data_IF_847368748264
#
_entry.id   IF_847368748264
#
_cell.length_a   1.000
_cell.length_b   1.000
_cell.length_c   1.000
_cell.angle_alpha   90.00
_cell.angle_beta   90.00
_cell.angle_gamma   90.00
#
_symmetry.space_group_name_H-M   'P 1'
#
loop_
_entity.id
_entity.type
_entity.pdbx_description
1 polymer ?
#
# COMPACT_ATOMS: atom_id res chain seq x y z
N UNK A 1 18.83 19.79 -11.29
CA UNK A 1 18.65 20.10 -12.32
C UNK A 1 16.85 19.26 -13.23
N UNK A 2 16.63 19.99 -13.69
CA UNK A 2 14.97 19.88 -14.08
C UNK A 2 15.01 19.65 -16.14
N UNK A 3 14.14 18.53 -15.90
CA UNK A 3 13.98 18.37 -17.50
C UNK A 3 14.40 18.90 -18.47
N UNK A 4 13.79 20.64 -18.03
CA UNK A 4 14.24 21.35 -18.98
C UNK A 4 15.62 21.83 -18.96
N UNK A 5 16.21 21.49 -18.05
CA UNK A 5 17.94 22.27 -18.10
C UNK A 5 18.27 21.44 -18.65
N UNK A 6 18.58 20.08 -18.66
CA UNK A 6 19.38 19.14 -19.19
C UNK A 6 18.93 19.07 -21.37
N UNK A 7 17.72 19.47 -21.49
CA UNK A 7 17.36 19.88 -22.64
C UNK A 7 18.42 21.25 -23.68
N UNK A 8 18.02 21.86 -22.77
CA UNK A 8 18.86 22.99 -23.55
C UNK A 8 20.31 22.50 -22.84
N UNK A 9 21.37 22.09 -22.29
CA UNK A 9 22.35 22.08 -22.44
C UNK A 9 22.58 20.93 -23.65
N UNK A 10 21.95 19.93 -23.91
CA UNK A 10 22.21 19.32 -25.22
C UNK A 10 21.90 20.15 -26.22
N UNK A 11 20.90 21.12 -26.87
CA UNK A 11 21.03 21.80 -27.86
C UNK A 11 22.56 22.93 -27.85
N UNK A 12 22.52 23.27 -26.99
CA UNK A 12 23.74 24.04 -26.80
C UNK A 12 25.33 23.66 -27.25
N UNK A 13 25.50 21.96 -26.92
CA UNK A 13 26.34 21.42 -27.20
C UNK A 13 26.40 21.58 -28.27
N UNK A 14 25.42 20.87 -29.27
CA UNK A 14 25.08 20.87 -30.72
C UNK A 14 25.57 21.94 -31.40
N UNK A 15 25.10 23.05 -31.13
CA UNK A 15 25.28 24.41 -31.82
C UNK A 15 26.68 24.97 -32.12
N UNK A 16 27.96 24.50 -30.66
CA UNK A 16 28.89 24.97 -30.51
C UNK A 16 29.93 23.80 -31.16
N UNK A 17 29.66 23.16 -31.95
CA UNK A 17 30.39 21.69 -33.15
C UNK A 17 29.47 22.39 -34.23
N UNK A 18 29.24 23.05 -34.88
CA UNK A 18 28.52 23.74 -35.76
C UNK A 18 29.32 24.92 -36.74
N UNK A 19 29.86 25.78 -35.83
CA UNK A 19 30.52 26.68 -35.82
C UNK A 19 31.79 26.71 -36.50
N UNK A 20 32.78 25.42 -36.75
CA UNK A 20 34.08 25.34 -37.01
C UNK A 20 34.58 24.57 -38.52
N UNK A 21 33.95 24.68 -39.62
CA UNK A 21 33.74 24.17 -40.71
C UNK A 21 33.68 25.42 -42.08
N UNK A 22 34.53 25.43 -42.53
CA UNK A 22 34.10 26.61 -43.74
C UNK A 22 33.33 26.13 -45.15
N UNK A 23 32.34 26.56 -45.36
CA UNK A 23 32.10 26.49 -47.13
C UNK A 23 31.68 24.99 -47.66
N UNK A 24 30.39 24.99 -47.69
CA UNK A 24 29.34 24.13 -48.59
C UNK A 24 28.38 23.32 -48.14
N UNK A 25 27.98 23.64 -46.81
CA UNK A 25 27.17 22.99 -45.55
C UNK A 25 25.45 23.14 -46.08
N UNK A 26 25.11 24.14 -47.03
CA UNK A 26 23.68 24.40 -46.33
C UNK A 26 22.86 23.57 -47.51
N UNK A 27 23.28 22.87 -48.24
CA UNK A 27 22.39 21.84 -48.97
C UNK A 27 22.06 20.44 -48.56
N UNK A 28 22.98 20.34 -47.63
CA UNK A 28 23.03 18.99 -46.75
C UNK A 28 22.02 18.45 -45.66
N UNK A 29 21.91 20.16 -45.02
CA UNK A 29 21.19 20.71 -44.34
C UNK A 29 19.78 19.98 -44.34
N UNK A 30 19.02 20.38 -45.28
CA UNK A 30 17.84 20.04 -45.14
C UNK A 30 17.24 18.67 -45.45
N UNK A 31 18.19 17.73 -45.43
CA UNK A 31 18.41 15.98 -45.74
C UNK A 31 18.58 15.48 -43.83
N UNK A 32 19.07 16.04 -42.85
CA UNK A 32 19.57 16.22 -41.76
C UNK A 32 18.69 16.28 -40.74
N UNK A 33 17.72 17.19 -41.27
CA UNK A 33 16.41 17.67 -40.30
C UNK A 33 15.29 16.48 -40.18
N UNK A 34 14.93 15.25 -40.76
CA UNK A 34 13.87 14.78 -40.63
C UNK A 34 14.79 13.40 -39.89
N UNK A 35 16.10 13.56 -39.26
CA UNK A 35 16.21 11.98 -38.74
C UNK A 35 16.82 12.61 -37.33
N UNK A 36 15.78 12.83 -36.21
CA UNK A 36 16.06 12.80 -34.83
C UNK A 36 15.35 11.53 -34.79
N UNK A 37 15.86 10.74 -34.56
CA UNK A 37 15.07 9.39 -34.25
C UNK A 37 15.31 9.75 -32.64
N UNK A 38 14.82 9.72 -31.84
CA UNK A 38 14.27 9.76 -30.71
C UNK A 38 15.12 8.46 -30.47
N UNK A 39 16.42 8.57 -29.95
CA UNK A 39 17.27 7.46 -29.06
C UNK A 39 16.72 6.53 -28.20
N UNK A 40 15.42 5.82 -28.71
CA UNK A 40 15.07 4.77 -28.33
C UNK A 40 15.99 3.83 -27.34
N UNK A 41 16.05 5.04 -25.92
CA UNK A 41 16.64 3.93 -25.10
C UNK A 41 16.61 2.40 -25.40
N UNK A 42 17.69 1.45 -25.70
CA UNK A 42 17.60 0.31 -25.31
C UNK A 42 17.34 -0.38 -24.46
N UNK A 43 16.34 -1.76 -24.13
CA UNK A 43 16.28 -2.04 -23.00
C UNK A 43 16.79 -3.23 -22.52
N UNK A 44 17.61 -3.18 -21.38
CA UNK A 44 18.77 -3.82 -20.54
C UNK A 44 18.23 -5.19 -21.04
N UNK A 45 19.26 -6.11 -21.37
CA UNK A 45 19.09 -7.26 -22.09
C UNK A 45 19.02 -8.75 -20.98
N UNK A 46 19.59 -8.22 -19.82
CA UNK A 46 19.22 -9.10 -18.74
C UNK A 46 18.24 -8.82 -18.37
N UNK A 47 17.70 -7.96 -17.71
CA UNK A 47 16.25 -7.57 -17.54
C UNK A 47 15.00 -8.30 -18.63
N UNK A 48 15.62 -8.11 -19.52
CA UNK A 48 14.46 -9.01 -20.84
C UNK A 48 14.79 -10.10 -20.27
N UNK A 49 16.02 -10.90 -20.39
CA UNK A 49 16.20 -12.34 -20.61
C UNK A 49 15.11 -12.73 -18.91
N UNK A 50 15.43 -11.77 -18.03
CA UNK A 50 14.84 -12.45 -16.60
C UNK A 50 13.54 -12.65 -16.57
N UNK A 51 12.99 -11.50 -17.45
CA UNK A 51 11.63 -10.86 -17.23
C UNK A 51 10.79 -12.01 -18.71
N UNK A 52 11.20 -12.05 -20.02
CA UNK A 52 11.18 -13.92 -20.62
C UNK A 52 10.96 -14.85 -20.29
N UNK A 53 12.17 -15.46 -19.37
CA UNK A 53 12.40 -16.68 -18.69
C UNK A 53 11.01 -16.74 -17.64
N UNK A 54 10.74 -15.87 -16.76
CA UNK A 54 9.45 -15.68 -16.22
C UNK A 54 8.51 -16.43 -16.60
N UNK A 55 7.85 -15.43 -17.98
CA UNK A 55 7.05 -15.52 -19.35
C UNK A 55 6.99 -16.78 -19.65
N UNK A 56 7.54 -17.34 -19.88
CA UNK A 56 8.33 -18.51 -20.64
C UNK A 56 7.67 -19.94 -18.81
N UNK A 57 8.21 -20.16 -18.12
CA UNK A 57 7.19 -20.43 -17.30
C UNK A 57 5.49 -20.80 -16.68
N UNK A 58 4.94 -19.24 -17.55
CA UNK A 58 3.64 -19.38 -16.88
C UNK A 58 3.21 -19.93 -18.33
N UNK A 59 3.73 -19.80 -19.58
CA UNK A 59 3.18 -20.14 -20.76
C UNK A 59 2.40 -21.22 -20.74
N UNK A 60 1.18 -20.92 -21.59
CA UNK A 60 0.21 -22.39 -21.67
C UNK A 60 -0.80 -22.31 -20.08
N UNK A 61 -0.61 -21.56 -19.34
CA UNK A 61 -1.24 -21.35 -18.24
C UNK A 61 -2.36 -20.36 -18.30
N UNK A 62 -3.41 -20.32 -17.98
CA UNK A 62 -4.77 -18.99 -17.78
C UNK A 62 -3.89 -17.76 -17.50
N UNK A 63 -3.25 -16.99 -17.95
CA UNK A 63 -2.84 -15.72 -17.22
C UNK A 63 -2.85 -14.77 -18.47
N UNK A 64 -3.12 -13.44 -18.03
CA UNK A 64 -3.23 -11.98 -18.45
C UNK A 64 -1.81 -12.05 -18.70
N UNK A 65 -0.46 -12.03 -18.73
CA UNK A 65 0.76 -11.62 -18.57
C UNK A 65 0.99 -11.51 -20.19
N UNK A 66 1.50 -10.19 -20.79
CA UNK A 66 1.58 -9.59 -21.98
C UNK A 66 3.13 -9.93 -22.25
N UNK A 67 3.43 -11.06 -23.74
CA UNK A 67 4.49 -10.68 -24.19
C UNK A 67 4.72 -9.88 -24.81
N UNK A 68 4.21 -8.97 -25.04
CA UNK A 68 4.66 -7.70 -25.78
C UNK A 68 5.59 -6.46 -24.20
N UNK A 69 7.16 -6.54 -24.35
CA UNK A 69 7.50 -5.90 -23.07
C UNK A 69 7.53 -4.13 -23.86
N UNK A 70 6.83 -4.04 -24.76
CA UNK A 70 6.22 -2.32 -24.76
C UNK A 70 4.59 -1.65 -23.92
N UNK A 71 4.13 -3.08 -23.54
CA UNK A 71 2.62 -2.97 -23.07
C UNK A 71 3.03 -2.60 -21.96
N UNK A 72 2.76 -0.84 -21.87
CA UNK A 72 2.56 0.31 -20.58
C UNK A 72 1.76 -0.24 -19.60
N UNK A 73 0.51 -1.32 -20.01
CA UNK A 73 -0.51 -1.34 -18.78
C UNK A 73 0.93 -2.25 -17.86
N UNK A 74 1.34 -3.08 -18.41
CA UNK A 74 2.40 -4.31 -17.46
C UNK A 74 3.72 -3.83 -17.45
N UNK A 75 4.41 -2.81 -18.30
CA UNK A 75 5.52 -2.42 -18.28
C UNK A 75 6.23 -1.67 -17.50
N UNK A 76 6.87 -1.31 -16.96
CA UNK A 76 7.49 0.46 -16.53
C UNK A 76 8.83 0.26 -17.03
N UNK A 77 9.44 0.95 -17.78
CA UNK A 77 10.79 1.33 -18.24
C UNK A 77 11.63 2.69 -18.13
N UNK A 78 12.08 2.64 -16.88
CA UNK A 78 13.27 3.88 -16.94
C UNK A 78 14.96 3.61 -17.61
N UNK A 79 15.22 4.37 -18.29
CA UNK A 79 16.80 4.32 -18.59
C UNK A 79 17.13 3.52 -19.35
N UNK A 80 16.23 2.58 -19.85
CA UNK A 80 16.69 1.14 -20.22
C UNK A 80 16.20 -0.35 -19.23
N UNK A 81 16.49 0.10 -18.45
CA UNK A 81 15.67 -0.72 -16.95
C UNK A 81 14.31 -1.08 -16.69
N UNK A 82 14.22 -1.94 -16.40
CA UNK A 82 12.23 -2.69 -15.96
C UNK A 82 12.71 -2.20 -14.88
N UNK A 83 11.44 -1.27 -14.01
CA UNK A 83 11.86 -0.79 -12.70
C UNK A 83 9.88 -1.25 -12.39
N UNK A 84 8.86 -1.49 -13.44
CA UNK A 84 7.58 -1.64 -12.94
C UNK A 84 6.77 -3.16 -13.67
N UNK A 85 6.30 -3.90 -12.65
CA UNK A 85 5.77 -4.75 -13.30
C UNK A 85 4.55 -4.73 -12.70
N UNK A 86 3.00 -4.60 -13.32
CA UNK A 86 1.78 -5.12 -13.20
C UNK A 86 1.06 -6.47 -13.58
N UNK A 87 1.42 -7.59 -13.26
CA UNK A 87 0.42 -8.73 -13.68
C UNK A 87 -0.48 -9.12 -12.41
N UNK A 88 -1.28 -7.51 -12.12
CA UNK A 88 -2.58 -8.34 -11.53
C UNK A 88 -3.35 -9.01 -12.22
N UNK A 89 -4.00 -9.74 -11.52
CA UNK A 89 -5.73 -10.19 -12.08
C UNK A 89 -6.70 -10.13 -11.50
N UNK A 90 -6.98 -8.79 -11.98
CA UNK A 90 -7.73 -8.04 -10.82
C UNK A 90 -9.55 -8.87 -11.12
N UNK A 91 -9.56 -9.64 -12.05
CA UNK A 91 -10.98 -10.13 -12.65
C UNK A 91 -10.56 -11.77 -11.42
N UNK A 92 -9.93 -11.77 -10.89
CA UNK A 92 -9.50 -13.19 -10.45
C UNK A 92 -9.35 -12.88 -8.84
N UNK A 93 -9.24 -11.54 -8.45
CA UNK A 93 -9.48 -11.29 -7.25
C UNK A 93 -10.59 -11.96 -5.82
N UNK A 94 -11.41 -12.29 -6.38
CA UNK A 94 -12.53 -12.56 -5.92
C UNK A 94 -13.55 -14.31 -6.07
N UNK A 95 -12.60 -15.12 -7.42
CA UNK A 95 -12.58 -16.60 -7.79
C UNK A 95 -12.10 -17.45 -7.30
N UNK A 96 -10.51 -17.14 -7.53
CA UNK A 96 -9.57 -18.08 -6.93
C UNK A 96 -9.05 -19.22 -8.45
N UNK A 97 -7.86 -19.24 -8.84
CA UNK A 97 -7.55 -20.33 -9.31
C UNK A 97 -7.30 -20.17 -10.28
N UNK A 98 -7.11 -18.85 -11.62
CA UNK A 98 -6.64 -18.45 -12.46
C UNK A 98 -5.21 -17.56 -12.29
N UNK A 99 -4.59 -17.12 -13.66
CA UNK A 99 -3.97 -16.40 -13.22
C UNK A 99 -2.03 -17.22 -12.96
N UNK A 100 -1.14 -16.66 -12.34
CA UNK A 100 0.14 -17.28 -12.45
C UNK A 100 0.24 -17.99 -11.11
N UNK A 101 1.24 -19.31 -11.30
CA UNK A 101 1.28 -20.43 -10.46
C UNK A 101 2.20 -20.74 -10.35
N UNK A 102 2.27 -21.26 -8.93
CA UNK A 102 3.72 -21.56 -8.78
C UNK A 102 5.14 -21.00 -7.84
N UNK A 103 6.18 -21.10 -7.71
CA UNK A 103 6.93 -20.58 -7.26
C UNK A 103 7.42 -19.68 -8.64
N UNK A 104 7.85 -17.82 -8.42
CA UNK A 104 8.06 -16.94 -9.05
C UNK A 104 9.00 -16.44 -8.35
N UNK A 105 10.53 -16.26 -9.23
CA UNK A 105 11.30 -15.04 -8.98
C UNK A 105 11.81 -14.35 -9.60
N UNK A 106 11.57 -13.01 -8.79
CA UNK A 106 12.21 -11.72 -9.44
C UNK A 106 13.26 -11.22 -8.97
N UNK A 107 14.51 -11.87 -8.25
CA UNK A 107 15.68 -11.69 -7.91
C UNK A 107 16.60 -11.13 -9.18
N UNK A 108 16.38 -11.64 -10.23
CA UNK A 108 17.45 -10.88 -11.36
C UNK A 108 16.77 -9.51 -11.89
N UNK A 109 15.97 -9.06 -11.62
CA UNK A 109 15.26 -7.62 -11.65
C UNK A 109 16.02 -6.70 -10.70
N UNK A 110 16.93 -5.96 -10.66
CA UNK A 110 17.67 -5.43 -9.54
C UNK A 110 17.28 -3.67 -9.62
N UNK A 111 16.76 -3.51 -10.97
CA UNK A 111 15.80 -2.01 -10.63
C UNK A 111 14.53 -2.24 -10.47
N UNK A 112 13.96 -2.97 -9.91
CA UNK A 112 12.53 -3.10 -10.02
C UNK A 112 11.75 -2.18 -8.66
N UNK A 113 11.51 -1.40 -8.74
CA UNK A 113 11.02 -0.70 -7.94
C UNK A 113 9.35 -1.04 -7.25
N UNK A 114 8.60 -1.48 -8.25
CA UNK A 114 7.48 -2.02 -8.36
C UNK A 114 6.73 -3.16 -8.83
N UNK A 115 6.15 -4.20 -7.73
CA UNK A 115 5.71 -5.21 -7.88
C UNK A 115 4.23 -5.50 -7.97
N UNK A 116 3.25 -6.00 -8.37
CA UNK A 116 2.42 -6.24 -8.27
C UNK A 116 1.87 -7.39 -8.94
N UNK A 117 1.35 -8.38 -8.20
CA UNK A 117 1.34 -9.99 -8.61
C UNK A 117 -0.38 -10.23 -8.01
N UNK A 118 -0.76 -9.56 -7.37
CA UNK A 118 -2.16 -9.49 -6.70
C UNK A 118 -3.05 -10.52 -7.72
N UNK A 119 -3.53 -11.49 -7.07
CA UNK A 119 -4.83 -12.08 -7.52
C UNK A 119 -4.73 -13.54 -8.21
N UNK A 120 -3.09 -13.81 -8.08
CA UNK A 120 -2.40 -15.09 -8.79
C UNK A 120 -2.70 -15.98 -7.93
N UNK A 121 -1.90 -17.33 -8.46
CA UNK A 121 -2.19 -18.47 -7.49
C UNK A 121 -0.90 -18.97 -7.36
N UNK A 122 -0.30 -17.86 -7.22
CA UNK A 122 1.19 -18.21 -6.66
C UNK A 122 1.49 -18.73 -5.80
N UNK A 123 2.75 -19.36 -5.07
CA UNK A 123 2.65 -20.24 -4.25
C UNK A 123 4.16 -19.79 -3.32
N UNK A 124 4.87 -18.98 -4.12
CA UNK A 124 5.86 -18.75 -3.34
C UNK A 124 6.67 -17.21 -4.01
N UNK A 125 7.24 -16.30 -3.93
CA UNK A 125 7.60 -15.26 -4.19
C UNK A 125 9.19 -14.86 -3.89
N UNK A 126 10.27 -14.84 -4.88
CA UNK A 126 11.32 -14.56 -4.70
C UNK A 126 12.02 -12.96 -5.45
N UNK A 127 11.64 -12.03 -4.58
CA UNK A 127 12.11 -10.73 -4.29
C UNK A 127 13.60 -10.30 -4.08
N UNK A 128 14.71 -11.41 -3.38
CA UNK A 128 15.38 -11.41 -2.73
C UNK A 128 16.87 -9.98 -3.37
N UNK A 129 16.61 -10.48 -4.81
CA UNK A 129 17.52 -9.10 -5.49
C UNK A 129 17.15 -8.05 -5.64
N UNK A 130 15.82 -7.79 -5.05
CA UNK A 130 15.14 -6.10 -5.64
C UNK A 130 15.27 -5.45 -4.70
N UNK A 131 16.46 -5.28 -4.90
CA UNK A 131 16.92 -4.16 -3.51
C UNK A 131 16.38 -2.75 -3.15
N UNK A 132 16.33 -2.23 -4.91
CA UNK A 132 15.47 -1.19 -5.14
C UNK A 132 14.17 -1.18 -5.05
N UNK A 133 13.04 -2.27 -4.37
CA UNK A 133 11.79 -2.14 -4.35
C UNK A 133 11.14 -1.43 -3.74
N UNK A 134 10.27 -0.84 -3.81
CA UNK A 134 9.10 0.45 -2.97
C UNK A 134 7.69 -0.09 -2.64
N UNK A 135 7.41 -0.58 -3.26
CA UNK A 135 6.37 -1.32 -3.61
C UNK A 135 6.13 -2.71 -4.45
N UNK A 136 5.12 -3.25 -3.08
CA UNK A 136 5.34 -5.15 -3.34
C UNK A 136 3.43 -5.06 -2.82
N UNK A 137 3.22 -5.30 -4.02
CA UNK A 137 1.38 -5.78 -4.36
C UNK A 137 1.02 -7.71 -4.48
N UNK A 138 1.06 -8.41 -3.28
CA UNK A 138 1.12 -9.74 -3.67
C UNK A 138 -0.55 -10.27 -3.03
N UNK A 139 -1.48 -8.90 -2.64
CA UNK A 139 -2.69 -9.40 -1.99
C UNK A 139 -3.18 -10.80 -2.82
N UNK A 140 -3.99 -11.60 -1.96
CA UNK A 140 -5.19 -12.49 -2.82
C UNK A 140 -4.15 -13.44 -3.63
N UNK A 141 -2.91 -14.23 -3.04
CA UNK A 141 -2.19 -14.81 -3.13
C UNK A 141 -2.07 -16.24 -2.51
N UNK A 142 -1.54 -17.56 -2.89
CA UNK A 142 -1.29 -18.51 -2.37
C UNK A 142 0.18 -18.76 -1.32
N UNK A 143 0.75 -17.46 -1.50
CA UNK A 143 2.31 -17.62 -0.47
C UNK A 143 1.95 -17.77 0.61
N UNK A 144 2.78 -18.80 1.39
CA UNK A 144 2.94 -19.02 2.35
C UNK A 144 3.89 -18.62 3.28
N UNK A 145 5.26 -17.95 3.04
CA UNK A 145 6.28 -17.38 3.40
C UNK A 145 6.67 -15.99 2.52
N UNK A 146 7.23 -14.69 3.13
CA UNK A 146 7.30 -13.95 2.23
C UNK A 146 9.05 -13.54 3.23
N UNK A 147 10.44 -13.22 2.50
CA UNK A 147 11.17 -12.53 2.76
C UNK A 147 11.37 -11.37 2.20
N UNK A 148 11.33 -10.50 3.17
CA UNK A 148 11.62 -9.19 2.82
C UNK A 148 13.33 -8.46 3.11
N UNK A 149 13.93 -9.47 4.01
CA UNK A 149 15.02 -8.70 4.37
C UNK A 149 16.10 -8.40 3.80
N UNK A 150 16.13 -8.28 2.43
CA UNK A 150 16.74 -7.23 1.71
C UNK A 150 15.66 -6.13 1.14
N UNK A 151 14.65 -6.33 1.19
CA UNK A 151 14.14 -5.05 0.30
C UNK A 151 13.76 -3.51 1.60
N UNK A 152 15.08 -3.12 1.59
CA UNK A 152 15.13 -1.97 3.02
C UNK A 152 14.54 -0.87 2.56
N UNK A 153 14.17 -0.16 1.04
CA UNK A 153 13.39 0.61 0.65
C UNK A 153 12.12 0.49 0.40
N UNK A 154 11.22 -0.46 0.83
CA UNK A 154 10.29 -0.81 0.98
C UNK A 154 8.83 0.05 1.22
N UNK A 155 8.06 0.55 1.04
CA UNK A 155 7.41 1.66 1.43
C UNK A 155 6.01 1.30 1.75
N UNK A 156 5.22 0.52 0.27
CA UNK A 156 3.88 0.31 0.77
C UNK A 156 4.11 -1.73 0.28
N UNK A 157 3.65 -2.21 1.59
CA UNK A 157 3.59 -4.08 0.95
C UNK A 157 1.65 -3.86 1.54
N UNK A 158 1.55 -4.48 0.20
CA UNK A 158 -0.24 -5.32 0.16
C UNK A 158 -0.51 -6.69 0.25
N UNK A 159 -0.14 -7.39 1.04
CA UNK A 159 -0.24 -8.73 1.13
C UNK A 159 -1.68 -9.67 1.68
N UNK A 160 -2.05 -8.84 2.18
CA UNK A 160 -3.47 -9.26 2.58
C UNK A 160 -4.11 -10.43 1.76
N UNK A 161 -4.85 -11.55 2.44
CA UNK A 161 -5.61 -12.57 2.19
C UNK A 161 -4.47 -13.61 1.21
N UNK A 162 -3.26 -13.49 1.45
CA UNK A 162 -2.30 -14.81 0.97
C UNK A 162 -2.46 -15.66 2.50
N UNK A 163 -1.67 -16.65 2.16
CA UNK A 163 -1.70 -17.88 3.48
C UNK A 163 -0.78 -17.66 4.26
N UNK A 164 -0.27 -16.20 4.39
CA UNK A 164 1.28 -15.77 5.52
C UNK A 164 0.84 -16.04 6.86
N UNK A 165 0.82 -16.85 7.28
CA UNK A 165 1.36 -17.51 9.31
C UNK A 165 1.88 -16.91 9.78
N UNK A 166 3.23 -15.76 9.39
CA UNK A 166 4.34 -15.16 9.81
C UNK A 166 4.59 -14.34 9.08
N UNK A 167 5.05 -12.59 9.25
CA UNK A 167 5.55 -11.87 8.23
C UNK A 167 6.36 -11.08 9.58
N UNK A 168 7.69 -10.86 8.59
CA UNK A 168 8.58 -10.17 9.29
C UNK A 168 8.87 -8.99 8.55
N UNK A 169 8.81 -7.45 9.04
CA UNK A 169 8.74 -6.35 8.76
C UNK A 169 9.80 -5.22 9.31
N UNK A 170 10.95 -6.18 10.07
CA UNK A 170 12.02 -5.53 10.70
C UNK A 170 12.74 -4.80 10.33
N UNK A 171 13.26 -5.19 8.95
CA UNK A 171 14.29 -5.12 7.83
C UNK A 171 13.86 -3.80 6.65
N UNK A 172 12.41 -3.36 7.39
CA UNK A 172 11.93 -2.99 6.23
C UNK A 172 11.49 -1.21 6.80
N UNK A 173 12.14 -0.56 7.48
CA UNK A 173 12.18 0.85 8.44
C UNK A 173 11.79 1.92 7.32
N UNK A 174 11.41 1.99 5.95
CA UNK A 174 10.74 2.98 5.17
C UNK A 174 9.25 2.62 5.20
N UNK A 175 8.65 1.52 5.76
CA UNK A 175 7.53 0.92 5.53
C UNK A 175 6.58 2.28 6.27
N UNK A 176 5.37 2.70 5.16
CA UNK A 176 4.63 3.33 5.14
C UNK A 176 3.35 3.26 5.20
N UNK A 177 3.04 2.27 4.60
CA UNK A 177 1.92 1.17 4.72
C UNK A 177 1.81 -0.02 4.56
N UNK A 178 1.02 -0.65 5.53
CA UNK A 178 1.49 -2.21 5.16
C UNK A 178 -0.21 -2.55 5.56
N UNK A 179 -0.41 -3.34 4.61
CA UNK A 179 -2.03 -4.21 4.69
C UNK A 179 -1.51 -5.70 4.43
N UNK A 180 -2.16 -6.47 6.06
CA UNK A 180 -2.16 -8.00 5.38
C UNK A 180 -3.36 -8.58 6.36
N UNK A 181 -4.65 -8.22 6.22
CA UNK A 181 -5.71 -8.11 6.31
C UNK A 181 -5.81 -10.11 5.77
N UNK A 182 -6.75 -10.45 6.64
CA UNK A 182 -7.04 -11.56 5.94
C UNK A 182 -6.25 -12.60 6.01
N UNK A 183 -5.06 -12.75 6.38
CA UNK A 183 -3.88 -13.80 6.93
C UNK A 183 -4.03 -15.11 7.89
N UNK A 184 -3.17 -15.88 8.06
CA UNK A 184 -3.16 -16.77 9.17
C UNK A 184 -2.83 -16.02 10.28
N UNK A 185 -2.11 -14.23 10.39
CA UNK A 185 -0.69 -14.35 11.16
C UNK A 185 -0.70 -14.13 12.72
N UNK A 186 -0.88 -13.95 13.91
CA UNK A 186 -0.95 -14.75 14.88
C UNK A 186 0.08 -13.83 15.90
N UNK A 187 1.17 -12.74 15.22
CA UNK A 187 1.64 -12.11 15.70
C UNK A 187 2.15 -11.23 14.71
N UNK A 188 2.51 -9.92 15.21
CA UNK A 188 3.12 -8.85 14.25
C UNK A 188 3.76 -7.81 14.82
N UNK A 189 5.65 -7.67 14.60
CA UNK A 189 6.39 -6.41 15.06
C UNK A 189 6.25 -5.71 14.51
N UNK A 190 6.00 -4.07 14.70
CA UNK A 190 6.16 -3.47 13.53
C UNK A 190 7.01 -1.97 14.18
N UNK A 191 7.73 -2.50 15.46
CA UNK A 191 8.67 -1.62 16.22
C UNK A 191 9.88 -0.97 15.67
N UNK A 192 10.26 -1.71 14.41
CA UNK A 192 11.03 -1.00 13.68
C UNK A 192 10.28 -0.02 12.70
N UNK A 193 9.08 -0.29 12.13
CA UNK A 193 8.49 0.43 11.22
C UNK A 193 8.14 1.84 11.86
N UNK A 194 9.39 3.10 12.21
CA UNK A 194 8.46 4.04 12.59
C UNK A 194 7.66 5.18 11.47
N UNK A 195 7.96 5.19 10.50
CA UNK A 195 7.36 5.73 9.25
C UNK A 195 5.77 5.34 9.06
N UNK A 196 5.44 4.35 9.64
CA UNK A 196 3.79 3.71 9.46
C UNK A 196 2.95 4.67 9.39
N UNK A 197 2.33 4.78 8.72
CA UNK A 197 1.32 5.59 8.56
C UNK A 197 -0.45 5.21 8.32
N UNK A 198 0.02 3.99 7.58
CA UNK A 198 -1.15 2.98 7.56
C UNK A 198 -0.90 1.94 7.79
N UNK A 199 -1.75 1.02 8.77
CA UNK A 199 -1.67 -0.41 9.37
C UNK A 199 -3.50 -1.17 8.90
N UNK A 200 -3.24 -2.26 8.19
CA UNK A 200 -4.76 -2.15 8.09
C UNK A 200 -4.35 -4.27 8.07
N UNK A 201 -4.83 -4.97 9.43
CA UNK A 201 -4.36 -6.22 9.93
C UNK A 201 -5.81 -6.68 10.29
N UNK A 202 -6.92 -6.47 9.88
CA UNK A 202 -8.10 -7.10 10.13
C UNK A 202 -8.02 -8.79 9.43
N UNK A 203 -9.09 -9.47 10.44
CA UNK A 203 -9.22 -10.50 10.14
C UNK A 203 -7.86 -11.49 9.91
N UNK A 204 -7.32 -11.21 10.60
CA UNK A 204 -6.01 -12.25 11.53
C UNK A 204 -6.32 -12.58 12.82
N UNK A 205 -5.61 -13.64 13.05
CA UNK A 205 -5.16 -14.44 14.16
C UNK A 205 -4.42 -13.31 15.67
N UNK A 206 -4.19 -11.95 14.97
CA UNK A 206 -3.78 -11.31 16.29
C UNK A 206 -4.30 -10.77 17.91
N UNK A 207 -3.54 -11.45 18.65
CA UNK A 207 -3.89 -11.79 19.89
C UNK A 207 -3.61 -10.28 20.65
N UNK A 208 -2.77 -9.75 20.44
CA UNK A 208 -2.40 -7.97 20.54
C UNK A 208 -1.28 -7.35 19.65
N UNK A 209 -1.58 -5.99 19.60
CA UNK A 209 -0.26 -5.41 18.48
C UNK A 209 0.02 -4.18 19.48
N UNK A 210 1.53 -3.96 19.56
CA UNK A 210 2.31 -2.74 20.35
C UNK A 210 2.24 -1.73 18.96
N UNK A 211 2.26 -0.82 19.25
CA UNK A 211 2.28 0.55 18.42
C UNK A 211 3.06 1.38 19.43
N UNK A 212 3.11 1.03 20.33
CA UNK A 212 3.91 2.18 21.32
C UNK A 212 5.28 3.44 20.16
N UNK A 213 5.62 2.10 18.82
CA UNK A 213 6.95 3.09 18.37
C UNK A 213 6.64 3.68 17.05
N UNK A 214 5.27 3.49 16.13
CA UNK A 214 4.38 4.48 15.44
C UNK A 214 3.63 5.34 15.80
N UNK A 215 4.47 6.10 16.18
CA UNK A 215 4.08 7.65 16.24
C UNK A 215 3.07 8.62 14.88
N UNK A 216 3.71 7.82 13.49
CA UNK A 216 3.10 8.47 12.74
C UNK A 216 1.88 7.85 12.43
N UNK A 217 1.57 6.84 12.90
CA UNK A 217 0.30 6.21 12.44
C UNK A 217 -0.57 7.16 11.97
N UNK A 218 -1.45 6.84 11.50
CA UNK A 218 -3.15 7.71 10.91
C UNK A 218 -4.14 7.03 10.82
N UNK A 219 -4.12 5.83 10.39
CA UNK A 219 -5.08 4.88 10.10
C UNK A 219 -4.66 3.35 10.29
N UNK A 220 -5.33 3.10 12.20
CA UNK A 220 -5.33 1.70 12.02
C UNK A 220 -6.51 0.77 11.77
N UNK A 221 -6.66 -0.35 10.94
CA UNK A 221 -7.71 -1.14 11.05
C UNK A 221 -7.56 -2.35 11.02
N UNK A 222 -8.09 -3.03 12.66
CA UNK A 222 -7.65 -3.93 13.42
C UNK A 222 -9.21 -4.83 14.12
N UNK A 223 -10.02 -5.13 12.85
CA UNK A 223 -11.42 -5.41 13.47
C UNK A 223 -11.53 -6.80 13.04
N UNK A 224 -11.93 -7.56 13.82
CA UNK A 224 -12.32 -9.35 13.86
C UNK A 224 -10.47 -9.87 14.31
N UNK A 225 -9.75 -9.48 15.11
CA UNK A 225 -9.01 -9.93 15.56
C UNK A 225 -9.25 -10.93 17.16
N UNK A 226 -8.73 -11.41 17.52
CA UNK A 226 -8.46 -11.90 18.94
C UNK A 226 -8.18 -10.72 19.87
N UNK A 227 -7.64 -9.52 19.62
CA UNK A 227 -7.25 -8.39 20.68
C UNK A 227 -8.12 -8.25 21.88
N UNK A 228 -7.46 -8.18 23.15
CA UNK A 228 -8.26 -8.23 24.24
C UNK A 228 -8.12 -6.49 24.63
N UNK A 229 -7.22 -6.23 24.18
CA UNK A 229 -6.63 -4.76 24.68
C UNK A 229 -6.13 -3.86 23.69
N UNK A 230 -6.42 -3.13 23.70
CA UNK A 230 -5.72 -1.80 22.72
C UNK A 230 -4.88 -0.54 23.18
N UNK A 231 -3.62 -0.16 23.55
CA UNK A 231 -3.30 0.95 23.43
C UNK A 231 -2.82 1.58 22.25
N UNK A 232 -3.29 2.73 21.76
CA UNK A 232 -2.90 3.70 21.24
C UNK A 232 -2.80 5.11 21.38
N UNK A 233 -2.15 5.74 22.75
CA UNK A 233 -1.72 6.76 23.49
C UNK A 233 -0.62 7.49 23.08
N UNK A 234 0.24 6.39 22.07
CA UNK A 234 1.47 7.14 21.70
C UNK A 234 1.02 7.09 19.79
N UNK A 235 -0.24 7.40 19.59
CA UNK A 235 -0.44 7.23 17.98
C UNK A 235 -1.29 8.65 18.26
N UNK A 236 -0.75 9.61 18.30
CA UNK A 236 -1.28 10.95 18.35
C UNK A 236 -1.77 11.54 16.85
N UNK A 237 -1.12 10.91 15.85
CA UNK A 237 -1.36 11.24 14.82
C UNK A 237 -2.48 10.78 13.79
N UNK A 238 -3.30 9.38 14.81
CA UNK A 238 -4.39 8.67 14.61
C UNK A 238 -5.52 9.45 13.74
N UNK A 239 -6.01 9.47 13.11
CA UNK A 239 -7.30 9.61 12.42
C UNK A 239 -8.46 9.18 12.33
N UNK A 240 -7.98 7.62 11.68
CA UNK A 240 -9.55 6.19 11.83
C UNK A 240 -8.57 5.50 13.08
N UNK A 241 -9.75 4.87 13.11
CA UNK A 241 -9.61 3.44 14.10
C UNK A 241 -10.62 2.69 13.48
N UNK A 242 -10.59 1.54 13.58
CA UNK A 242 -11.55 0.76 12.81
C UNK A 242 -10.91 -0.50 14.11
N UNK A 243 -11.63 -0.79 15.55
CA UNK A 243 -11.55 -1.79 16.28
C UNK A 243 -12.46 -2.82 16.70
N UNK A 244 -13.73 -2.60 15.82
CA UNK A 244 -14.69 -3.44 15.92
C UNK A 244 -14.65 -4.69 15.68
N UNK A 245 -15.61 -5.86 16.14
CA UNK A 245 -15.50 -7.40 16.62
C UNK A 245 -14.35 -7.82 17.07
N UNK A 246 -14.35 -7.08 18.21
CA UNK A 246 -12.77 -7.79 19.24
C UNK A 246 -13.63 -7.64 20.29
N UNK A 247 -12.85 -8.59 21.12
CA UNK A 247 -12.83 -8.21 22.72
C UNK A 247 -12.27 -7.52 23.61
N UNK A 248 -12.40 -6.46 22.92
CA UNK A 248 -11.74 -4.74 23.99
C UNK A 248 -12.88 -4.39 24.88
N UNK A 249 -12.39 -4.39 26.50
CA UNK A 249 -13.46 -4.19 27.40
C UNK A 249 -13.37 -2.89 27.93
N UNK A 250 -12.13 -2.10 26.92
CA UNK A 250 -11.90 -0.60 27.39
C UNK A 250 -10.86 -0.53 26.08
N UNK A 251 -11.18 1.22 26.10
CA UNK A 251 -10.59 1.90 25.27
C UNK A 251 -10.24 3.03 25.36
N UNK A 252 -9.17 3.52 25.39
CA UNK A 252 -8.52 5.12 25.89
C UNK A 252 -8.52 5.97 24.94
N UNK A 253 -8.86 6.76 24.19
CA UNK A 253 -8.58 7.47 22.98
C UNK A 253 -7.65 9.23 22.85
N UNK A 254 -8.37 9.21 24.42
CA UNK A 254 -8.19 10.60 25.15
C UNK A 254 -6.54 11.38 24.49
N UNK A 255 -5.95 10.61 24.01
CA UNK A 255 -4.37 11.39 23.17
C UNK A 255 -4.43 11.35 21.47
N UNK A 256 -5.96 10.68 20.76
CA UNK A 256 -5.78 11.05 19.90
C UNK A 256 -6.66 12.19 19.19
N UNK A 257 -6.02 13.11 19.17
CA UNK A 257 -6.75 14.21 19.42
C UNK A 257 -6.92 14.68 18.15
N UNK A 258 -6.68 14.28 16.79
CA UNK A 258 -6.89 14.16 15.48
C UNK A 258 -7.80 12.76 15.09
N UNK A 259 -8.43 12.14 16.24
CA UNK A 259 -9.47 11.42 15.61
C UNK A 259 -10.87 11.99 15.16
N UNK A 260 -11.26 11.50 13.83
CA UNK A 260 -12.51 11.61 13.25
C UNK A 260 -12.88 10.73 12.90
N UNK A 261 -12.62 9.51 13.08
CA UNK A 261 -13.71 8.45 12.41
C UNK A 261 -13.21 6.91 13.53
N UNK A 262 -14.50 7.22 14.24
CA UNK A 262 -14.02 5.59 15.61
C UNK A 262 -15.14 4.62 14.99
N UNK A 263 -14.84 3.74 14.79
CA UNK A 263 -15.51 2.27 14.67
C UNK A 263 -15.42 1.25 15.61
N UNK A 264 -15.72 0.71 16.67
CA UNK A 264 -15.71 0.15 18.21
C UNK A 264 -16.60 -0.80 18.32
N UNK A 265 -17.81 -0.57 17.35
CA UNK A 265 -18.85 -1.78 17.75
C UNK A 265 -19.03 -3.04 18.02
N UNK A 266 -19.24 -4.15 18.18
CA UNK A 266 -19.68 -5.46 18.81
C UNK A 266 -18.07 -5.64 19.63
N UNK A 267 -18.19 -4.73 20.59
CA UNK A 267 -17.22 -4.93 21.67
C UNK A 267 -17.41 -4.80 22.86
N UNK A 268 -16.47 -5.63 23.81
CA UNK A 268 -17.21 -5.39 25.31
C UNK A 268 -16.84 -4.27 25.95
N UNK A 269 -16.52 -2.93 25.81
CA UNK A 269 -16.94 -1.56 26.02
C UNK A 269 -17.78 -1.37 27.22
N UNK A 270 -17.62 -1.08 28.25
CA UNK A 270 -18.68 -0.52 28.42
C UNK A 270 -18.74 0.98 29.22
N UNK A 271 -17.63 1.55 28.79
CA UNK A 271 -17.25 3.50 29.27
C UNK A 271 -16.16 3.80 27.72
N UNK A 272 -16.98 4.68 27.20
CA UNK A 272 -15.95 5.43 26.05
C UNK A 272 -16.14 7.20 26.44
N UNK A 273 -15.05 7.73 26.77
CA UNK A 273 -14.85 9.20 26.97
C UNK A 273 -14.44 9.40 25.41
N UNK A 274 -14.85 10.56 24.70
CA UNK A 274 -14.82 11.47 23.07
C UNK A 274 -14.82 12.60 23.54
N UNK A 275 -14.50 13.05 24.77
CA UNK A 275 -14.80 14.68 25.18
C UNK A 275 -13.20 15.24 24.75
N UNK A 276 -11.93 14.28 24.26
CA UNK A 276 -11.16 14.82 23.40
C UNK A 276 -10.79 15.01 22.46
N UNK A 277 -11.76 14.00 21.70
CA UNK A 277 -11.96 13.59 20.64
C UNK A 277 -12.89 14.91 19.70
N UNK A 278 -12.44 16.34 19.73
CA UNK A 278 -13.25 17.11 19.10
C UNK A 278 -13.67 17.70 17.41
N UNK A 279 -12.93 16.43 17.05
CA UNK A 279 -12.73 16.54 15.50
C UNK A 279 -13.25 15.54 15.12
N UNK A 280 -13.95 14.47 16.01
CA UNK A 280 -14.49 13.18 15.72
C UNK A 280 -16.24 13.50 15.06
N UNK A 281 -16.04 12.95 13.39
CA UNK A 281 -17.21 12.92 12.87
C UNK A 281 -18.06 11.63 12.81
N UNK A 282 -17.56 10.91 12.45
CA UNK A 282 -18.26 9.14 12.85
C UNK A 282 -17.73 8.30 14.14
N UNK A 283 -18.84 8.15 14.65
CA UNK A 283 -19.29 7.05 16.26
C UNK A 283 -19.67 5.78 15.76
N UNK A 284 -19.36 4.31 15.47
CA UNK A 284 -19.88 3.56 15.33
C UNK A 284 -19.45 2.58 16.75
N UNK A 285 -20.62 2.46 17.34
CA UNK A 285 -20.37 1.71 19.39
C UNK A 285 -21.42 1.01 19.25
N UNK A 286 -22.32 0.13 18.60
CA UNK A 286 -23.44 -0.49 18.73
C UNK A 286 -23.21 -1.84 19.22
N UNK A 287 -23.98 -2.63 19.94
CA UNK A 287 -23.25 -4.13 20.05
C UNK A 287 -22.38 -4.10 21.07
N UNK A 288 -22.56 -3.05 22.05
CA UNK A 288 -21.45 -2.40 23.09
C UNK A 288 -22.28 -2.77 24.37
N UNK A 289 -21.86 -2.65 25.68
CA UNK A 289 -21.99 -2.23 27.05
C UNK A 289 -21.83 -1.00 27.34
N UNK A 290 -21.54 0.05 26.31
CA UNK A 290 -22.00 1.54 26.80
C UNK A 290 -23.50 1.53 27.05
N UNK A 291 -23.54 2.66 28.41
CA UNK A 291 -24.94 2.73 28.89
C UNK A 291 -25.22 4.54 28.64
N UNK A 292 -24.11 5.19 28.39
CA UNK A 292 -24.34 6.62 28.41
C UNK A 292 -23.64 7.13 27.94
N UNK A 293 -23.64 7.88 27.00
CA UNK A 293 -22.36 8.89 26.05
C UNK A 293 -22.79 10.32 25.75
N UNK A 294 -21.39 11.02 26.18
CA UNK A 294 -21.49 12.44 26.17
C UNK A 294 -21.25 13.15 25.15
N UNK A 295 -21.57 13.44 24.04
CA UNK A 295 -20.53 13.88 22.74
C UNK A 295 -21.13 15.34 22.71
N UNK A 296 -21.30 16.21 23.95
CA UNK A 296 -21.21 18.14 24.33
C UNK A 296 -20.32 18.30 23.39
N UNK A 297 -19.30 17.50 23.78
CA UNK A 297 -17.79 18.49 23.06
C UNK A 297 -17.49 17.99 21.45
N UNK A 298 -17.95 17.26 21.31
CA UNK A 298 -17.64 16.33 19.47
C UNK A 298 -18.84 17.19 18.28
N UNK A 299 -18.51 18.52 18.24
CA UNK A 299 -19.67 19.75 17.63
C UNK A 299 -19.09 19.20 16.01
N UNK A 300 -18.03 18.18 15.13
CA UNK A 300 -18.00 18.10 14.25
C UNK A 300 -18.81 16.88 13.48
N UNK A 301 -19.40 16.15 14.87
CA UNK A 301 -20.09 14.70 14.86
C UNK A 301 -21.70 15.00 13.62
N UNK A 302 -21.37 13.55 12.45
CA UNK A 302 -22.89 13.40 11.80
C UNK A 302 -23.04 12.34 11.61
N UNK A 303 -22.24 11.33 12.17
CA UNK A 303 -22.59 10.09 12.24
C UNK A 303 -22.65 9.64 13.30
N UNK A 304 -23.64 8.55 13.98
CA UNK A 304 -23.64 8.05 15.14
C UNK A 304 -24.33 6.62 14.90
N UNK A 305 -23.62 5.72 15.18
CA UNK A 305 -24.29 3.92 15.31
C UNK A 305 -24.21 4.14 16.76
N UNK A 306 -25.01 3.99 18.04
CA UNK A 306 -25.31 3.17 18.59
C UNK A 306 -26.61 2.32 19.03
N UNK A 307 -26.67 1.59 20.04
CA UNK A 307 -27.85 0.79 20.09
C UNK A 307 -29.15 1.92 20.78
N UNK A 308 -30.36 1.53 20.77
CA UNK A 308 -31.10 2.28 21.15
C UNK A 308 -31.54 3.12 22.81
N UNK A 309 -30.74 1.98 23.40
CA UNK A 309 -30.50 1.59 24.94
C UNK A 309 -29.45 3.23 25.86
N UNK A 310 -28.24 3.46 24.91
CA UNK A 310 -27.59 4.14 24.94
C UNK A 310 -28.34 5.44 25.29
N UNK A 311 -27.87 6.11 26.52
CA UNK A 311 -28.72 7.49 26.86
C UNK A 311 -27.42 8.75 26.49
N UNK A 312 -27.54 9.39 25.35
CA UNK A 312 -26.81 10.39 24.38
C UNK A 312 -27.12 11.76 24.88
N UNK A 313 -26.17 12.33 25.21
CA UNK A 313 -26.23 13.91 25.26
C UNK A 313 -25.31 14.93 24.44
N UNK A 314 -25.75 15.83 23.71
CA UNK A 314 -24.78 16.48 23.11
C UNK A 314 -24.89 16.13 21.97
N UNK A 315 -25.81 15.71 21.12
CA UNK A 315 -25.61 14.92 19.82
C UNK A 315 -27.15 15.42 19.17
N UNK A 316 -27.32 16.31 17.93
CA UNK A 316 -28.81 15.97 17.26
C UNK A 316 -28.09 15.69 15.89
N UNK A 317 -28.85 14.82 15.17
CA UNK A 317 -28.69 13.94 14.01
C UNK A 317 -29.19 15.64 13.18
N UNK A 318 -28.59 15.93 12.31
CA UNK A 318 -28.26 16.39 10.99
C UNK A 318 -29.63 15.73 10.07
N UNK A 319 -30.77 16.69 9.74
CA UNK A 319 -31.77 16.26 9.21
C UNK A 319 -31.20 15.38 8.14
N UNK A 320 -31.00 14.44 7.56
CA UNK A 320 -30.74 13.53 6.18
C UNK A 320 -31.87 14.92 4.94
N UNK A 321 -30.28 15.55 4.15
CA UNK A 321 -30.91 16.13 3.00
C UNK A 321 -31.17 15.19 1.97
N UNK A 322 -32.84 14.57 1.94
CA UNK A 322 -33.06 14.16 0.96
C UNK A 322 -32.42 14.76 -0.83
N UNK A 323 -31.61 13.89 -0.90
CA UNK A 323 -31.55 14.77 -2.68
C UNK A 323 -32.59 14.86 -3.26
N UNK A 324 -33.16 16.35 -4.16
CA UNK A 324 -34.41 16.14 -4.73
C UNK A 324 -34.05 15.29 -6.10
#
# INVERSE_FOLDING_TARGET
MSKKECRKLVCVLALSLLMAMPGNGIAQMASASNSITTLSVEKNEQDVAVLQKIIATQSGKNTTISENLNDSKQYTWENGRLVGINWSDEDNIYTGGRGMTGAISFAGLSALKQLNCSGNSITALDVSGNTALETLECFNTSITALDLSNNVLLKDLQCGYANLKELHVENNPALENLSCEGTYIYKLDVSKNKALKTLRCNNTGLTSLDLSQNAALESLICYYTKTQSLDVSHNAALEILSCLDNSLTGLDVSSNLKLKELYCSKTDISNLDVSKNTLLEVLYCDDTKISSLDLSKNKKMRTLRCDDSVQVTGFRPQPTQTPD
#
